data_IF_536026248770
#
_entry.id   IF_536026248770
#
_cell.length_a   1.000
_cell.length_b   1.000
_cell.length_c   1.000
_cell.angle_alpha   90.00
_cell.angle_beta   90.00
_cell.angle_gamma   90.00
#
_symmetry.space_group_name_H-M   'P 1'
#
loop_
_entity.id
_entity.type
_entity.pdbx_description
1 polymer ?
#
# COMPACT_ATOMS: atom_id res chain seq x y z
N UNK A 1 -38.92 17.39 6.95
CA UNK A 1 -37.82 17.31 7.37
C UNK A 1 -37.13 15.97 7.65
N UNK A 2 -37.62 15.40 6.85
CA UNK A 2 -37.20 13.33 7.02
C UNK A 2 -37.06 12.68 5.81
N UNK A 3 -36.98 13.99 4.99
CA UNK A 3 -36.76 13.41 3.28
C UNK A 3 -35.59 13.51 2.77
N UNK A 4 -35.22 14.35 3.29
CA UNK A 4 -33.64 15.20 3.07
C UNK A 4 -32.47 13.95 3.10
N UNK A 5 -32.38 13.82 4.46
CA UNK A 5 -31.38 12.37 4.81
C UNK A 5 -31.62 11.56 4.19
N UNK A 6 -32.47 10.87 3.39
CA UNK A 6 -32.11 10.05 2.48
C UNK A 6 -31.46 10.45 1.00
N UNK A 7 -31.21 11.51 1.02
CA UNK A 7 -30.51 12.07 -0.15
C UNK A 7 -28.76 11.80 0.12
N UNK A 8 -28.96 12.35 1.21
CA UNK A 8 -27.77 12.20 1.80
C UNK A 8 -26.85 11.06 2.41
N UNK A 9 -28.17 9.93 3.14
CA UNK A 9 -27.47 8.69 2.93
C UNK A 9 -27.61 7.64 1.48
N UNK A 10 -27.76 8.11 0.32
CA UNK A 10 -27.46 7.70 -0.46
C UNK A 10 -26.05 8.53 -1.62
N UNK A 11 -26.20 9.19 -1.34
CA UNK A 11 -24.67 9.79 -1.66
C UNK A 11 -23.60 9.24 -0.92
N UNK A 12 -23.67 8.93 0.36
CA UNK A 12 -22.55 7.79 1.12
C UNK A 12 -23.13 6.33 0.88
N UNK A 13 -24.10 5.97 -0.06
CA UNK A 13 -23.99 4.73 -0.76
C UNK A 13 -23.49 4.12 -1.47
N UNK A 14 -23.63 5.48 -2.69
CA UNK A 14 -23.30 5.33 -3.92
C UNK A 14 -21.56 5.53 -4.20
N UNK A 15 -21.01 5.69 -3.03
CA UNK A 15 -19.48 4.97 -2.86
C UNK A 15 -19.23 4.16 -2.35
N UNK A 16 -19.84 3.05 -2.82
CA UNK A 16 -19.84 2.10 -3.51
C UNK A 16 -19.43 2.09 -4.97
N UNK A 17 -18.34 3.08 -4.97
CA UNK A 17 -17.70 3.24 -6.76
C UNK A 17 -17.27 2.09 -7.48
N UNK A 18 -18.31 1.76 -8.52
CA UNK A 18 -17.99 0.86 -9.43
C UNK A 18 -16.69 1.20 -9.74
N UNK A 19 -15.96 0.69 -9.69
CA UNK A 19 -14.38 0.28 -10.25
C UNK A 19 -14.74 0.16 -11.85
N UNK A 20 -14.57 1.43 -12.63
CA UNK A 20 -14.92 1.57 -13.99
C UNK A 20 -13.23 1.83 -14.44
N UNK A 21 -12.28 1.59 -13.78
CA UNK A 21 -10.75 2.30 -14.20
C UNK A 21 -9.59 2.03 -13.65
N UNK A 22 -8.97 1.02 -13.93
CA UNK A 22 -8.34 0.18 -12.86
C UNK A 22 -6.62 0.55 -13.49
N UNK A 23 -6.41 1.93 -13.39
CA UNK A 23 -5.54 2.82 -13.46
C UNK A 23 -4.75 2.77 -12.54
N UNK A 24 -3.39 2.65 -12.40
CA UNK A 24 -2.35 2.97 -11.64
C UNK A 24 -2.58 4.02 -10.58
N UNK A 25 -3.00 5.08 -11.37
CA UNK A 25 -3.02 6.18 -10.54
C UNK A 25 -4.19 6.44 -9.90
N UNK A 26 -5.32 5.56 -9.81
CA UNK A 26 -6.17 5.69 -9.55
C UNK A 26 -6.00 4.80 -8.23
N UNK A 27 -5.18 4.03 -8.03
CA UNK A 27 -4.90 3.18 -6.68
C UNK A 27 -4.12 4.42 -5.69
N UNK A 28 -2.95 4.88 -6.62
CA UNK A 28 -2.50 5.98 -5.63
C UNK A 28 -3.11 6.85 -5.31
N UNK A 29 -3.81 7.75 -5.81
CA UNK A 29 -5.02 8.68 -5.12
C UNK A 29 -5.28 8.20 -4.55
N UNK A 30 -6.08 6.73 -4.24
CA UNK A 30 -6.86 6.26 -3.58
C UNK A 30 -6.16 5.92 -1.79
N UNK A 31 -4.71 5.67 -2.28
CA UNK A 31 -4.10 5.27 -0.91
C UNK A 31 -3.59 6.36 -0.42
N UNK A 32 -3.49 7.24 -1.15
CA UNK A 32 -3.00 8.61 -0.60
C UNK A 32 -3.52 9.67 0.19
N UNK A 33 -4.95 9.49 -0.37
CA UNK A 33 -6.33 10.06 0.61
C UNK A 33 -6.64 9.16 2.01
N UNK A 34 -6.10 7.36 1.83
CA UNK A 34 -6.48 6.68 3.07
C UNK A 34 -5.21 7.26 4.02
N UNK A 35 -3.98 7.51 3.72
CA UNK A 35 -2.79 8.34 4.24
C UNK A 35 -2.74 9.59 4.91
N UNK A 36 -3.53 10.23 4.33
CA UNK A 36 -3.67 11.46 4.44
C UNK A 36 -4.97 11.75 5.40
N UNK A 37 -5.82 10.74 5.80
CA UNK A 37 -6.87 10.66 6.33
C UNK A 37 -6.92 10.02 8.24
N UNK A 38 -5.50 9.17 8.00
CA UNK A 38 -5.10 8.50 9.00
C UNK A 38 -5.75 7.16 9.21
N UNK A 39 -6.24 6.61 8.39
CA UNK A 39 -7.66 5.48 8.43
C UNK A 39 -6.92 4.07 8.15
N UNK A 40 -7.81 3.35 8.61
CA UNK A 40 -7.11 2.17 8.71
C UNK A 40 -7.07 1.47 7.07
N UNK A 41 -6.13 0.39 6.98
CA UNK A 41 -5.90 0.06 5.65
C UNK A 41 -7.29 -1.21 5.64
N UNK A 42 -7.55 -1.49 6.76
CA UNK A 42 -8.92 -2.73 6.39
C UNK A 42 -10.21 -1.96 6.10
N UNK A 43 -10.32 -0.66 5.58
CA UNK A 43 -11.30 0.00 5.20
C UNK A 43 -10.98 0.37 3.28
N UNK A 44 -9.87 0.03 3.36
CA UNK A 44 -9.30 0.07 1.77
C UNK A 44 -9.49 -1.29 1.21
N UNK A 45 -10.71 -1.20 0.42
CA UNK A 45 -11.63 -2.64 -0.35
C UNK A 45 -11.08 -2.72 -1.50
N UNK A 46 -10.16 -2.25 -1.70
CA UNK A 46 -9.43 -1.73 -3.50
C UNK A 46 -8.30 -3.25 -3.29
N UNK A 47 -7.84 -3.80 -2.36
CA UNK A 47 -7.28 -4.91 -2.28
C UNK A 47 -8.63 -6.38 -2.01
N UNK A 48 -8.99 -6.28 -2.89
CA UNK A 48 -9.71 -7.47 -3.66
C UNK A 48 -10.88 -7.44 -3.42
N UNK A 49 -11.82 -7.88 -4.38
CA UNK A 49 -13.04 -8.52 -4.41
C UNK A 49 -13.21 -10.07 -4.45
N UNK A 50 -12.69 -10.61 -3.67
CA UNK A 50 -12.42 -12.12 -3.26
C UNK A 50 -13.60 -13.06 -3.68
N UNK A 51 -14.32 -12.56 -3.45
CA UNK A 51 -15.88 -12.80 -3.70
C UNK A 51 -16.04 -13.22 -5.03
N UNK A 52 -15.57 -12.50 -6.10
CA UNK A 52 -15.42 -12.97 -7.62
C UNK A 52 -14.55 -13.78 -7.97
N UNK A 53 -13.43 -14.30 -7.15
CA UNK A 53 -12.11 -15.46 -7.51
C UNK A 53 -12.89 -16.48 -6.66
N UNK A 54 -13.30 -16.37 -5.62
CA UNK A 54 -13.79 -17.79 -5.05
C UNK A 54 -15.75 -17.04 -4.54
N UNK A 55 -16.44 -17.19 -5.11
CA UNK A 55 -17.77 -17.01 -4.53
C UNK A 55 -18.47 -17.87 -3.52
N UNK A 56 -18.50 -19.08 -3.19
CA UNK A 56 -18.13 -19.82 -2.15
C UNK A 56 -17.93 -19.80 -0.88
N UNK A 57 -16.25 -19.32 -0.94
CA UNK A 57 -15.57 -19.32 0.33
C UNK A 57 -16.12 -18.34 0.98
N UNK A 58 -16.27 -18.14 2.25
CA UNK A 58 -16.66 -17.59 3.39
C UNK A 58 -15.05 -17.08 3.80
N UNK A 59 -14.79 -15.78 3.73
CA UNK A 59 -13.43 -14.72 4.03
C UNK A 59 -13.46 -14.61 5.22
N UNK A 60 -14.70 -14.18 6.04
CA UNK A 60 -14.87 -13.94 7.23
C UNK A 60 -14.40 -14.54 8.44
N UNK A 61 -14.02 -15.75 8.17
CA UNK A 61 -13.20 -16.68 8.87
C UNK A 61 -11.83 -16.46 8.92
N UNK A 62 -11.06 -15.84 8.37
CA UNK A 62 -9.66 -15.38 8.25
C UNK A 62 -9.28 -14.45 8.85
N UNK A 63 -8.40 -14.27 9.49
CA UNK A 63 -7.75 -13.30 10.61
C UNK A 63 -7.34 -12.41 9.75
N UNK A 64 -6.89 -12.57 8.58
CA UNK A 64 -6.27 -11.63 7.43
C UNK A 64 -6.98 -11.09 6.22
N UNK A 65 -6.64 -9.74 6.00
CA UNK A 65 -7.22 -9.30 4.67
C UNK A 65 -7.16 -10.33 3.45
N UNK A 66 -8.10 -10.27 2.64
CA UNK A 66 -8.25 -11.10 1.41
C UNK A 66 -7.07 -11.09 0.37
N UNK A 67 -6.30 -9.89 0.66
CA UNK A 67 -5.34 -9.61 0.14
C UNK A 67 -3.84 -10.28 0.25
N UNK A 68 -3.65 -10.61 1.89
CA UNK A 68 -2.72 -11.28 2.40
C UNK A 68 -3.14 -13.02 2.13
N UNK A 69 -4.44 -13.33 2.20
CA UNK A 69 -4.89 -14.50 1.46
C UNK A 69 -4.32 -15.34 0.50
N UNK A 70 -4.49 -14.15 -0.47
CA UNK A 70 -4.15 -13.97 -2.24
C UNK A 70 -2.52 -14.44 -2.23
N UNK A 71 -1.85 -13.24 -1.51
CA UNK A 71 -0.38 -13.80 -1.90
C UNK A 71 -0.27 -15.05 -1.03
N UNK A 72 -0.54 -15.06 0.20
CA UNK A 72 -0.22 -16.46 0.80
C UNK A 72 -0.02 -17.44 0.45
N UNK A 73 -1.33 -17.44 -0.61
CA UNK A 73 -1.41 -18.66 -1.80
C UNK A 73 -0.42 -19.15 -3.34
N UNK A 74 0.15 -17.36 -2.98
CA UNK A 74 0.89 -17.07 -4.31
C UNK A 74 2.18 -17.37 -3.76
N UNK A 75 2.80 -16.74 -2.75
CA UNK A 75 4.10 -16.91 -2.23
C UNK A 75 4.23 -16.94 -1.24
N UNK A 76 4.64 -18.06 -0.30
CA UNK A 76 4.37 -18.36 1.11
C UNK A 76 5.41 -17.27 1.96
N UNK A 77 5.24 -16.55 2.27
CA UNK A 77 5.82 -15.48 2.81
C UNK A 77 5.27 -14.74 3.61
N UNK A 78 5.32 -14.29 5.18
CA UNK A 78 4.40 -13.22 5.81
C UNK A 78 4.99 -11.85 5.92
N UNK A 79 4.28 -11.30 5.11
CA UNK A 79 4.73 -9.50 5.62
C UNK A 79 2.92 -8.75 5.85
N UNK A 80 2.86 -8.86 6.86
CA UNK A 80 1.14 -8.65 7.20
C UNK A 80 0.54 -7.43 6.36
N UNK A 81 0.55 -6.98 5.66
CA UNK A 81 0.04 -5.01 5.09
C UNK A 81 -0.77 -4.84 5.76
N UNK A 82 -1.32 -4.39 6.97
CA UNK A 82 -1.54 -3.30 7.78
C UNK A 82 -0.70 -3.33 8.76
N UNK A 83 0.42 -4.40 9.28
CA UNK A 83 1.66 -3.88 9.74
C UNK A 83 2.42 -2.82 9.30
N UNK A 84 2.83 -3.58 7.36
CA UNK A 84 3.74 -2.48 7.02
C UNK A 84 3.10 -0.95 6.92
N UNK A 85 1.60 -1.24 7.15
CA UNK A 85 0.72 -0.02 6.48
C UNK A 85 0.67 1.12 7.55
N UNK A 86 0.78 0.22 8.65
CA UNK A 86 0.79 0.89 10.47
C UNK A 86 2.52 1.55 10.23
N UNK A 87 3.27 1.50 10.10
CA UNK A 87 4.51 1.91 10.09
C UNK A 87 4.78 2.74 9.11
N UNK A 88 4.04 3.04 7.82
CA UNK A 88 3.86 3.60 6.58
C UNK A 88 2.96 5.36 7.56
N UNK A 89 2.06 5.13 8.24
CA UNK A 89 1.64 5.94 8.69
C UNK A 89 1.78 6.33 9.86
N UNK A 90 2.84 5.80 10.88
CA UNK A 90 3.41 6.68 11.89
C UNK A 90 4.77 7.31 11.44
N UNK A 91 5.34 7.14 10.54
CA UNK A 91 6.33 7.96 9.80
C UNK A 91 5.80 9.22 9.00
N UNK A 92 4.87 9.28 8.64
CA UNK A 92 4.13 9.97 7.62
C UNK A 92 3.60 10.99 9.01
N UNK A 93 2.97 10.52 10.55
CA UNK A 93 2.57 11.58 11.59
C UNK A 93 3.77 12.42 11.42
N UNK A 94 5.21 11.83 11.39
CA UNK A 94 5.99 12.62 12.00
C UNK A 94 6.33 13.99 11.07
N UNK A 95 5.65 13.58 9.98
CA UNK A 95 5.76 14.40 8.62
C UNK A 95 4.67 15.61 8.71
N UNK A 96 3.63 15.25 9.30
CA UNK A 96 2.11 16.05 9.27
C UNK A 96 1.71 16.26 7.91
N UNK A 97 1.51 15.12 7.70
CA UNK A 97 1.12 14.66 6.78
C UNK A 97 -0.58 14.53 7.47
N UNK A 98 -1.36 15.90 7.08
CA UNK A 98 -2.97 15.37 7.29
C UNK A 98 -3.70 15.54 6.10
N UNK A 99 -5.18 16.12 6.41
CA UNK A 99 -6.55 16.47 5.83
C UNK A 99 -5.87 17.65 4.98
N UNK A 100 -4.88 18.66 4.78
CA UNK A 100 -4.57 19.89 4.11
C UNK A 100 -3.95 19.14 2.63
N UNK A 101 -2.92 18.27 3.14
CA UNK A 101 -2.26 17.70 2.09
C UNK A 101 -3.22 17.37 0.80
N UNK A 102 -2.35 17.07 -0.55
CA UNK A 102 -2.78 16.69 -1.47
C UNK A 102 -1.84 15.66 -2.20
N UNK A 103 -2.97 14.71 -3.24
CA UNK A 103 -2.15 13.55 -3.76
C UNK A 103 -1.71 14.34 -4.82
N UNK A 104 -0.43 14.55 -5.71
CA UNK A 104 0.16 15.06 -6.79
C UNK A 104 -0.15 14.30 -7.99
N UNK A 105 0.79 12.94 -8.11
CA UNK A 105 0.64 11.66 -9.17
C UNK A 105 1.15 10.71 -8.51
N UNK A 106 1.61 9.69 -9.57
CA UNK A 106 1.73 8.02 -8.93
C UNK A 106 3.14 7.78 -10.45
N UNK A 107 4.11 7.78 -9.93
CA UNK A 107 5.46 6.98 -10.55
C UNK A 107 4.50 5.49 -10.54
N UNK A 108 5.33 4.47 -11.75
CA UNK A 108 4.61 3.51 -11.68
C UNK A 108 6.00 2.55 -12.94
N UNK A 109 7.00 1.66 -12.59
CA UNK A 109 7.23 0.91 -13.52
C UNK A 109 6.76 -0.56 -13.32
N UNK A 110 6.97 -1.55 -14.20
CA UNK A 110 6.67 -2.85 -14.69
C UNK A 110 7.44 -3.64 -14.04
N UNK A 111 7.58 -4.49 -13.23
CA UNK A 111 8.70 -5.37 -12.93
C UNK A 111 8.05 -6.78 -13.40
N UNK A 112 8.36 -7.46 -14.55
CA UNK A 112 8.47 -8.62 -15.01
C UNK A 112 6.48 -8.64 -15.59
N UNK A 113 6.17 -9.91 -15.80
CA UNK A 113 4.92 -10.27 -16.27
C UNK A 113 3.66 -9.62 -15.42
N UNK A 114 3.22 -9.46 -14.13
CA UNK A 114 2.33 -9.35 -13.36
C UNK A 114 2.57 -8.15 -12.33
N UNK A 115 3.93 -7.80 -12.20
CA UNK A 115 3.74 -7.17 -10.84
C UNK A 115 4.45 -5.48 -11.14
N UNK A 116 4.26 -4.39 -10.92
CA UNK A 116 4.33 -3.75 -10.91
C UNK A 116 4.86 -2.77 -9.30
N UNK A 117 6.08 -1.68 -9.65
CA UNK A 117 6.39 -1.09 -8.50
C UNK A 117 5.66 0.47 -8.48
N UNK A 118 5.04 0.78 -7.93
CA UNK A 118 4.66 2.56 -7.55
C UNK A 118 5.10 3.06 -6.50
N UNK A 119 5.11 4.57 -6.77
CA UNK A 119 5.50 5.37 -5.30
C UNK A 119 4.82 6.63 -5.80
N UNK A 120 4.03 6.94 -4.73
CA UNK A 120 2.94 8.34 -4.81
C UNK A 120 3.47 9.60 -4.22
N UNK A 121 3.06 10.42 -4.66
CA UNK A 121 3.67 11.48 -4.32
C UNK A 121 2.23 12.76 -3.60
N UNK A 122 2.52 13.09 -2.61
CA UNK A 122 2.00 13.80 -1.33
C UNK A 122 2.46 15.68 -1.47
N UNK A 123 1.56 15.94 -1.56
CA UNK A 123 2.04 17.63 -1.53
C UNK A 123 1.22 18.15 0.25
N UNK A 124 2.48 18.55 0.77
CA UNK A 124 1.87 18.68 1.93
C UNK A 124 2.85 20.35 2.64
N UNK A 125 2.17 21.36 3.43
CA UNK A 125 2.97 22.34 4.00
C UNK A 125 4.52 22.91 2.89
N UNK A 126 4.30 22.96 1.88
CA UNK A 126 5.14 22.95 0.68
C UNK A 126 6.41 22.40 0.47
N UNK A 127 6.11 21.19 1.02
CA UNK A 127 7.11 20.13 0.76
C UNK A 127 6.49 18.58 0.18
N UNK A 128 7.12 17.88 -0.13
CA UNK A 128 6.51 16.59 -1.55
C UNK A 128 7.30 15.53 0.25
N UNK A 129 5.93 14.29 -0.24
CA UNK A 129 6.34 13.42 0.36
C UNK A 129 6.23 11.97 -0.43
N UNK A 130 7.00 10.81 -0.50
CA UNK A 130 6.67 9.79 -1.05
C UNK A 130 6.67 8.79 -0.51
N UNK A 131 5.65 7.85 -0.63
CA UNK A 131 5.58 6.47 -0.05
C UNK A 131 5.46 5.38 -1.25
N UNK A 132 5.98 4.08 -1.24
CA UNK A 132 6.06 3.35 -2.42
C UNK A 132 5.24 2.01 -1.53
N UNK A 133 5.02 1.22 -2.99
CA UNK A 133 4.20 0.09 -2.94
C UNK A 133 4.55 -0.70 -4.20
N UNK A 134 4.20 -2.10 -3.61
CA UNK A 134 4.18 -3.05 -4.85
C UNK A 134 2.45 -3.43 -5.08
N UNK A 135 2.70 -3.25 -6.81
CA UNK A 135 1.44 -3.77 -7.00
C UNK A 135 1.51 -5.57 -8.22
N UNK A 136 0.13 -6.27 -7.52
CA UNK A 136 0.23 -7.60 -8.45
C UNK A 136 -1.08 -6.95 -9.39
N UNK A 137 -0.92 -7.58 -10.88
CA UNK A 137 -1.94 -7.40 -11.49
C UNK A 137 -2.36 -8.72 -11.33
N UNK A 138 -3.60 -9.67 -11.27
CA UNK A 138 -4.48 -10.47 -11.63
C UNK A 138 -5.51 -11.00 -13.13
N UNK A 139 -5.40 -11.30 -13.76
CA UNK A 139 -6.28 -10.82 -14.76
C UNK A 139 -6.41 -9.72 -15.20
N UNK A 140 -7.64 -8.99 -14.96
CA UNK A 140 -8.09 -7.70 -15.03
C UNK A 140 -7.50 -6.70 -14.11
N UNK A 141 -7.63 -7.10 -12.65
CA UNK A 141 -7.62 -6.05 -11.41
C UNK A 141 -5.83 -6.07 -10.90
N UNK A 142 -6.16 -5.60 -10.32
CA UNK A 142 -4.49 -4.76 -10.01
C UNK A 142 -4.65 -4.74 -8.43
N UNK A 143 -3.71 -5.17 -7.21
CA UNK A 143 -3.48 -5.60 -6.20
C UNK A 143 -2.69 -4.62 -5.14
N UNK A 144 -2.34 -3.72 -4.34
CA UNK A 144 -1.29 -3.31 -3.21
C UNK A 144 -0.82 -5.32 -2.80
N UNK A 145 0.41 -5.48 -3.46
CA UNK A 145 0.76 -7.05 -2.85
C UNK A 145 1.78 -6.71 -1.42
N UNK A 146 2.67 -5.06 -1.16
CA UNK A 146 3.32 -5.08 -0.21
C UNK A 146 3.21 -3.46 -0.20
N UNK A 147 3.62 -3.14 0.68
CA UNK A 147 4.02 -1.66 1.46
C UNK A 147 5.74 -1.49 1.96
N UNK A 148 6.19 -0.84 1.25
CA UNK A 148 7.47 -0.03 1.81
C UNK A 148 7.49 0.83 2.86
N UNK A 149 7.68 0.92 4.10
CA UNK A 149 7.84 1.17 5.57
C UNK A 149 8.31 2.35 5.49
N UNK A 150 8.86 3.07 4.74
CA UNK A 150 9.71 4.74 4.61
C UNK A 150 8.78 5.39 3.72
N UNK A 151 8.56 6.45 4.48
CA UNK A 151 8.38 7.43 3.68
C UNK A 151 9.06 8.55 3.63
N UNK A 152 9.36 8.87 2.91
CA UNK A 152 10.48 10.35 2.34
C UNK A 152 9.92 11.73 1.60
N UNK A 153 10.69 12.73 2.57
CA UNK A 153 10.61 13.78 2.46
C UNK A 153 11.43 14.71 1.37
N UNK A 154 10.78 15.46 0.21
CA UNK A 154 11.45 16.25 -0.60
C UNK A 154 10.89 17.78 -0.64
N UNK A 155 11.59 18.74 -0.88
CA UNK A 155 11.66 20.02 -1.06
C UNK A 155 11.22 20.26 -2.38
N UNK A 156 11.15 19.63 -3.36
CA UNK A 156 10.53 19.29 -5.16
C UNK A 156 10.53 18.24 -5.73
N UNK A 157 9.37 17.99 -6.45
CA UNK A 157 9.24 17.41 -7.53
C UNK A 157 10.41 16.80 -8.49
N UNK A 158 11.13 17.51 -8.91
CA UNK A 158 12.38 17.28 -9.33
C UNK A 158 13.28 16.22 -8.61
N UNK A 159 13.21 16.62 -7.55
CA UNK A 159 14.19 15.56 -6.84
C UNK A 159 13.75 14.02 -6.84
N UNK A 160 12.40 13.78 -6.44
CA UNK A 160 11.48 13.06 -7.07
C UNK A 160 11.71 12.38 -8.71
N UNK A 161 11.37 13.04 -9.67
CA UNK A 161 11.82 12.45 -10.77
C UNK A 161 12.91 12.01 -10.96
N UNK A 162 13.91 12.64 -10.12
CA UNK A 162 15.64 11.76 -10.65
C UNK A 162 15.98 10.60 -10.11
N UNK A 163 15.02 10.22 -9.14
CA UNK A 163 14.48 8.70 -8.57
C UNK A 163 13.40 8.38 -7.77
N UNK A 164 12.74 8.13 -8.57
CA UNK A 164 11.14 7.90 -8.20
C UNK A 164 11.13 6.44 -7.19
N UNK A 165 11.83 5.84 -7.36
CA UNK A 165 12.04 4.35 -6.88
C UNK A 165 12.94 4.05 -5.93
N UNK A 166 13.77 5.47 -5.19
CA UNK A 166 14.59 5.49 -4.15
C UNK A 166 14.25 4.76 -2.45
N UNK A 167 12.84 4.84 -2.66
CA UNK A 167 12.79 4.09 -1.53
C UNK A 167 12.54 2.59 -1.34
N UNK A 168 12.22 2.01 -2.61
CA UNK A 168 12.08 0.76 -2.68
C UNK A 168 14.07 0.26 -2.84
N UNK A 169 14.92 0.66 -3.19
CA UNK A 169 15.96 0.20 -3.21
C UNK A 169 16.66 0.62 -2.25
N UNK A 170 16.62 1.89 -1.36
CA UNK A 170 16.76 1.36 -0.13
C UNK A 170 16.44 0.59 1.19
N UNK A 171 15.05 0.45 1.08
CA UNK A 171 14.33 -1.18 1.83
C UNK A 171 14.64 -2.16 1.45
N UNK A 172 15.00 -2.63 -0.21
CA UNK A 172 15.39 -4.10 -0.56
C UNK A 172 16.93 -4.05 0.38
N UNK A 173 17.62 -3.13 0.02
CA UNK A 173 18.69 -3.36 0.20
C UNK A 173 18.99 -4.02 2.25
N UNK A 174 18.11 -2.66 2.87
CA UNK A 174 18.39 -3.19 3.92
C UNK A 174 17.97 -4.73 4.59
N UNK A 175 16.65 -5.38 3.99
CA UNK A 175 16.12 -6.31 4.08
C UNK A 175 17.56 -7.70 3.58
N UNK A 176 18.90 -7.11 2.75
CA UNK A 176 19.11 -7.99 2.32
C UNK A 176 20.31 -7.84 3.30
N UNK A 177 20.21 -7.06 3.86
CA UNK A 177 21.73 -6.62 4.91
C UNK A 177 21.18 -7.36 6.31
N UNK A 178 19.85 -7.64 6.30
CA UNK A 178 19.58 -7.95 7.61
C UNK A 178 19.19 -9.58 7.54
N UNK A 179 19.07 -10.09 6.64
CA UNK A 179 19.02 -11.72 6.00
C UNK A 179 20.35 -12.06 6.22
N UNK A 180 21.40 -11.53 5.78
CA UNK A 180 22.99 -11.88 5.93
C UNK A 180 23.73 -11.75 7.44
N UNK A 181 22.92 -10.85 7.95
CA UNK A 181 23.29 -10.51 9.56
C UNK A 181 22.69 -11.96 10.26
N UNK A 182 21.40 -12.17 9.96
CA UNK A 182 21.23 -13.21 11.00
C UNK A 182 21.75 -14.90 10.14
N UNK A 183 22.10 -14.84 9.57
CA UNK A 183 22.62 -16.01 8.46
C UNK A 183 24.28 -16.22 8.90
N UNK A 184 24.81 -14.59 9.89
CA UNK A 184 25.87 -14.82 10.42
C UNK A 184 26.15 -14.82 11.68
N UNK A 185 24.72 -15.09 12.47
CA UNK A 185 24.79 -14.98 13.93
C UNK A 185 24.25 -16.55 14.22
N UNK A 186 23.63 -16.96 13.11
CA UNK A 186 23.62 -18.76 13.38
C UNK A 186 24.36 -19.73 13.64
N UNK A 187 25.30 -19.21 12.39
CA UNK A 187 26.79 -19.53 12.49
C UNK A 187 27.69 -19.92 13.46
N UNK A 188 27.67 -18.61 14.30
CA UNK A 188 28.04 -18.42 15.67
C UNK A 188 27.54 -19.56 16.82
N UNK A 189 26.42 -19.76 16.32
CA UNK A 189 25.82 -20.47 17.41
C UNK A 189 25.16 -21.80 17.59
N UNK A 190 26.32 -22.50 16.75
CA UNK A 190 26.68 -24.23 16.63
C UNK A 190 26.78 -24.63 17.82
N UNK A 191 26.30 -25.90 18.02
CA UNK A 191 25.89 -26.13 19.41
C UNK A 191 26.93 -26.80 20.29
N UNK A 192 27.07 -26.22 21.09
CA UNK A 192 28.06 -26.42 22.03
C UNK A 192 27.65 -27.55 23.06
N UNK A 193 28.89 -28.82 22.61
CA UNK A 193 28.36 -30.24 23.02
C UNK A 193 28.62 -30.20 24.74
#
# INVERSE_FOLDING_TARGET
MKRIYLIFLLIIAQTVFSQKDNRIENIGEATSQLLIKGDDIDNFKYAIKIQSLYPNEDFSKFKDSPAEVILNMLHGAELELPKAWNEVVKESGEYKIDKTSKYVFTYSHKMGVDNYIATSVIESQSKYYAFSYNLLQWGEDIYISRFYKKVMEFETVEQIDSNPFVIIHDEMQKELNEIDENHSEEILIGPQN
#
